data_IF_127921966390
#
_entry.id   IF_127921966390
#
_cell.length_a   1.000
_cell.length_b   1.000
_cell.length_c   1.000
_cell.angle_alpha   90.00
_cell.angle_beta   90.00
_cell.angle_gamma   90.00
#
_symmetry.space_group_name_H-M   'P 1'
#
loop_
_entity.id
_entity.type
_entity.pdbx_description
1 polymer ?
#
# COMPACT_ATOMS: atom_id res chain seq x y z
N UNK A 1 -42.52 21.46 -20.37
CA UNK A 1 -41.54 21.86 -18.73
C UNK A 1 -40.46 21.01 -19.22
N UNK A 2 -39.50 21.92 -18.17
CA UNK A 2 -37.78 21.05 -17.75
C UNK A 2 -37.52 20.09 -17.28
N UNK A 3 -37.84 18.80 -17.71
CA UNK A 3 -37.92 17.72 -16.67
C UNK A 3 -37.01 17.35 -15.91
N UNK A 4 -35.85 17.92 -15.38
CA UNK A 4 -34.76 17.74 -14.62
C UNK A 4 -34.08 18.60 -13.96
N UNK A 5 -35.06 18.80 -12.51
CA UNK A 5 -34.39 19.78 -11.66
C UNK A 5 -33.06 19.04 -10.99
N UNK A 6 -32.42 17.77 -11.14
CA UNK A 6 -31.39 17.30 -10.39
C UNK A 6 -29.67 18.16 -11.16
N UNK A 7 -29.97 18.78 -12.24
CA UNK A 7 -29.07 19.29 -12.71
C UNK A 7 -28.43 20.80 -11.49
N UNK A 8 -29.70 21.40 -11.76
CA UNK A 8 -29.67 22.40 -10.36
C UNK A 8 -29.27 22.27 -8.92
N UNK A 9 -29.36 20.99 -8.46
CA UNK A 9 -29.31 21.03 -7.28
C UNK A 9 -27.74 20.53 -7.18
N UNK A 10 -26.93 21.28 -5.70
CA UNK A 10 -26.06 21.39 -5.73
C UNK A 10 -25.22 20.24 -4.68
N UNK A 11 -26.32 19.45 -3.99
CA UNK A 11 -25.82 18.33 -3.84
C UNK A 11 -26.28 16.44 -4.97
N UNK A 12 -26.40 17.31 -6.40
CA UNK A 12 -26.23 16.41 -7.24
C UNK A 12 -24.67 15.96 -7.50
N UNK A 13 -24.43 14.56 -7.28
CA UNK A 13 -22.87 14.21 -7.44
C UNK A 13 -22.54 14.06 -9.22
N UNK A 14 -23.64 14.21 -9.92
CA UNK A 14 -22.80 14.50 -11.30
C UNK A 14 -23.09 16.11 -12.06
N UNK A 15 -23.00 16.41 -10.89
CA UNK A 15 -22.66 18.36 -11.43
C UNK A 15 -21.37 18.60 -10.99
N UNK A 16 -20.38 18.98 -12.46
CA UNK A 16 -19.35 19.31 -12.52
C UNK A 16 -18.86 19.86 -11.33
N UNK A 17 -19.24 20.99 -10.55
CA UNK A 17 -18.85 21.53 -9.24
C UNK A 17 -18.76 20.25 -7.93
N UNK A 18 -19.64 19.76 -7.85
CA UNK A 18 -19.18 18.62 -6.99
C UNK A 18 -18.56 17.74 -7.26
N UNK A 19 -18.24 17.50 -8.47
CA UNK A 19 -16.98 16.24 -9.25
C UNK A 19 -15.98 17.14 -8.91
N UNK A 20 -15.48 18.18 -8.80
CA UNK A 20 -14.45 18.89 -8.84
C UNK A 20 -14.02 18.91 -7.11
N UNK A 21 -14.91 19.46 -6.33
CA UNK A 21 -14.60 19.12 -5.15
C UNK A 21 -14.27 17.86 -4.65
N UNK A 22 -14.72 16.82 -4.99
CA UNK A 22 -14.28 15.35 -4.91
C UNK A 22 -13.28 15.37 -5.07
N UNK A 23 -12.44 15.47 -6.01
CA UNK A 23 -10.99 15.46 -7.24
C UNK A 23 -10.23 16.44 -5.91
N UNK A 24 -10.81 17.02 -5.46
CA UNK A 24 -9.93 18.27 -4.31
C UNK A 24 -9.74 17.24 -3.58
N UNK A 25 -10.65 16.81 -2.73
CA UNK A 25 -11.02 16.43 -1.57
C UNK A 25 -9.84 14.69 -1.63
N UNK A 26 -9.59 14.10 -3.29
CA UNK A 26 -9.00 12.72 -3.16
C UNK A 26 -7.61 13.38 -3.55
N UNK A 27 -7.50 14.68 -3.87
CA UNK A 27 -5.87 14.89 -4.40
C UNK A 27 -5.29 15.52 -2.91
N UNK A 28 -6.16 15.96 -1.87
CA UNK A 28 -5.36 16.56 -0.91
C UNK A 28 -5.31 14.83 -0.13
N UNK A 29 -6.30 14.14 -0.17
CA UNK A 29 -6.31 12.49 0.65
C UNK A 29 -4.88 11.90 0.15
N UNK A 30 -4.55 11.42 -1.53
CA UNK A 30 -3.57 11.50 -1.98
C UNK A 30 -2.17 12.05 -1.60
N UNK A 31 -1.92 13.34 -1.18
CA UNK A 31 -1.34 13.96 -1.31
C UNK A 31 -0.98 13.93 0.26
N UNK A 32 -1.61 13.43 1.49
CA UNK A 32 -0.95 13.02 2.82
C UNK A 32 -0.36 11.60 2.98
N UNK A 33 -1.20 11.02 2.06
CA UNK A 33 -0.92 9.70 2.12
C UNK A 33 0.27 9.65 1.39
N UNK A 34 1.22 10.35 0.11
CA UNK A 34 2.35 9.77 -0.29
C UNK A 34 3.37 10.62 0.44
N UNK A 35 2.91 11.90 1.46
CA UNK A 35 3.77 12.55 2.36
C UNK A 35 4.33 11.17 3.79
N UNK A 36 3.19 10.60 3.68
CA UNK A 36 3.09 9.41 4.87
C UNK A 36 4.16 8.25 4.27
N UNK A 37 4.14 7.72 3.23
CA UNK A 37 4.50 6.97 2.19
C UNK A 37 6.50 7.32 2.47
N UNK A 38 6.50 8.99 1.80
CA UNK A 38 7.70 9.15 1.52
C UNK A 38 8.55 8.89 3.11
N UNK A 39 8.01 9.58 4.38
CA UNK A 39 8.76 9.10 5.44
C UNK A 39 8.67 7.90 5.87
N UNK A 40 8.13 7.04 5.60
CA UNK A 40 8.41 5.32 5.55
C UNK A 40 9.64 4.63 5.08
N UNK A 41 9.60 5.71 3.50
CA UNK A 41 10.89 5.30 2.99
C UNK A 41 12.12 6.14 3.35
N UNK A 42 11.82 7.03 3.83
CA UNK A 42 12.91 7.65 4.26
C UNK A 42 13.36 6.82 6.03
N UNK A 43 12.99 6.31 6.58
CA UNK A 43 13.34 5.68 7.61
C UNK A 43 14.00 4.63 6.96
N UNK A 44 13.15 3.77 6.30
CA UNK A 44 13.75 2.32 5.53
C UNK A 44 15.15 2.80 4.49
N UNK A 45 15.45 3.41 3.50
CA UNK A 45 16.48 4.38 3.39
C UNK A 45 17.41 4.60 4.41
N UNK A 46 17.75 4.96 5.40
CA UNK A 46 17.86 5.69 6.70
C UNK A 46 18.55 3.98 6.84
N UNK A 47 17.58 3.41 7.29
CA UNK A 47 18.09 2.29 8.04
C UNK A 47 19.32 1.17 6.49
N UNK A 48 18.93 1.34 5.75
CA UNK A 48 19.80 0.68 5.03
C UNK A 48 21.56 1.48 4.42
N UNK A 49 21.28 2.54 4.92
CA UNK A 49 22.04 3.58 4.61
C UNK A 49 22.77 2.82 6.16
N UNK A 50 22.21 3.26 7.26
CA UNK A 50 22.77 2.34 8.54
C UNK A 50 23.32 0.93 8.52
N UNK A 51 23.05 0.09 7.75
CA UNK A 51 23.35 -1.24 7.54
C UNK A 51 25.10 -1.19 6.72
N UNK A 52 24.82 0.01 5.34
CA UNK A 52 26.06 -0.01 4.80
C UNK A 52 26.83 0.79 5.40
N UNK A 53 26.68 1.38 6.50
CA UNK A 53 27.97 2.06 6.96
C UNK A 53 28.18 1.45 7.88
N UNK A 54 27.98 -0.07 8.31
CA UNK A 54 28.09 -1.06 9.81
C UNK A 54 27.60 -1.00 11.02
N UNK A 55 26.22 0.27 11.32
CA UNK A 55 26.25 0.50 12.20
C UNK A 55 24.75 -0.21 12.73
N UNK A 56 24.81 -0.80 13.88
CA UNK A 56 23.70 -1.72 14.58
C UNK A 56 22.16 -0.91 14.46
N UNK A 57 21.30 -1.53 13.58
CA UNK A 57 19.97 -0.64 13.39
C UNK A 57 19.30 -1.00 14.12
N UNK A 58 18.67 -0.02 14.84
CA UNK A 58 17.48 -0.11 16.16
C UNK A 58 16.83 -1.08 15.14
N UNK A 59 15.83 -1.99 16.72
CA UNK A 59 14.96 -2.68 16.06
C UNK A 59 13.88 -2.88 15.91
N UNK A 60 12.88 -2.89 15.06
CA UNK A 60 11.70 -3.06 14.96
C UNK A 60 11.01 -2.59 16.47
N UNK A 61 10.60 -1.72 16.54
CA UNK A 61 9.47 -1.40 17.32
C UNK A 61 8.57 -2.29 17.34
N UNK A 62 7.81 -2.89 18.03
CA UNK A 62 7.10 -4.24 18.15
C UNK A 62 5.57 -3.24 17.44
N UNK A 63 4.88 -3.60 16.23
CA UNK A 63 3.95 -2.70 15.92
C UNK A 63 3.03 -2.76 17.48
N UNK A 64 2.90 -1.69 17.68
CA UNK A 64 2.11 -1.61 18.84
C UNK A 64 0.19 -1.81 18.08
N UNK A 65 -0.21 -3.28 18.39
CA UNK A 65 -1.30 -3.12 18.02
C UNK A 65 -1.77 -2.02 18.62
N UNK A 66 -1.92 -1.06 18.14
CA UNK A 66 -3.01 -0.10 18.68
C UNK A 66 -4.69 0.03 18.77
N UNK A 67 -4.71 -0.60 19.96
CA UNK A 67 -6.14 -0.70 20.42
C UNK A 67 -6.74 0.12 19.40
N UNK A 68 -7.89 -0.38 18.44
CA UNK A 68 -8.48 0.42 17.12
C UNK A 68 -9.09 1.33 18.02
N UNK A 69 -8.49 2.74 17.58
CA UNK A 69 -9.02 3.78 18.51
C UNK A 69 -10.38 4.00 17.88
N UNK A 70 -11.61 4.15 18.67
CA UNK A 70 -13.21 4.21 18.18
C UNK A 70 -12.74 5.74 17.74
N UNK A 71 -13.19 4.97 16.13
CA UNK A 71 -13.61 6.49 15.26
C UNK A 71 -14.27 7.69 16.05
N UNK A 72 -13.20 8.27 16.45
CA UNK A 72 -13.60 9.90 17.10
C UNK A 72 -13.31 10.42 15.53
N UNK A 73 -14.27 11.00 14.66
CA UNK A 73 -14.05 11.80 13.26
C UNK A 73 -12.99 12.77 13.86
N UNK A 74 -12.02 12.26 13.00
CA UNK A 74 -10.92 13.60 12.75
C UNK A 74 -10.84 14.73 11.61
N UNK A 75 -12.47 14.81 11.48
CA UNK A 75 -12.71 15.89 10.38
C UNK A 75 -13.53 17.26 10.53
N UNK A 76 -13.57 17.20 12.52
CA UNK A 76 -14.19 18.60 13.02
C UNK A 76 -13.22 18.57 14.40
N UNK A 77 -12.19 19.49 14.22
CA UNK A 77 -11.45 19.72 15.02
C UNK A 77 -11.80 21.20 14.75
N UNK A 78 -12.48 22.24 14.27
CA UNK A 78 -12.41 23.60 14.76
C UNK A 78 -12.49 23.74 15.77
N UNK A 79 -11.28 24.57 16.14
CA UNK A 79 -11.06 25.06 17.78
C UNK A 79 -12.61 24.79 18.33
N UNK A 80 -12.53 24.37 19.39
CA UNK A 80 -13.69 24.89 19.89
C UNK A 80 -13.93 26.22 20.84
N UNK A 81 -14.61 26.43 20.36
CA UNK A 81 -15.16 28.41 20.78
C UNK A 81 -14.74 29.00 22.31
N UNK A 82 -13.71 29.47 22.45
CA UNK A 82 -13.23 29.81 23.67
C UNK A 82 -14.44 30.80 24.53
N UNK A 83 -14.53 30.36 25.73
CA UNK A 83 -16.10 30.61 26.83
C UNK A 83 -15.80 32.25 27.08
N UNK A 84 -16.50 33.10 27.44
CA UNK A 84 -16.30 34.70 28.08
C UNK A 84 -16.07 34.11 29.60
N UNK A 85 -15.47 35.00 30.36
CA UNK A 85 -15.33 34.92 31.68
C UNK A 85 -16.38 35.38 32.29
N UNK A 86 -16.59 34.99 33.63
CA UNK A 86 -17.92 36.03 34.48
C UNK A 86 -17.74 37.53 34.60
N UNK A 87 -18.35 38.35 34.12
CA UNK A 87 -17.91 39.91 34.15
C UNK A 87 -17.19 40.06 32.80
N UNK A 88 -16.71 39.85 32.10
CA UNK A 88 -15.91 40.27 30.98
C UNK A 88 -16.80 40.56 29.32
N UNK A 89 -16.44 42.17 29.34
CA UNK A 89 -16.97 42.74 27.89
C UNK A 89 -16.75 41.97 26.63
N UNK A 90 -17.76 42.09 25.72
CA UNK A 90 -17.51 41.61 24.61
C UNK A 90 -15.83 41.65 23.90
N UNK A 91 -15.73 43.14 24.06
CA UNK A 91 -14.50 43.79 23.35
C UNK A 91 -13.21 43.28 24.45
N UNK A 92 -13.41 42.65 25.80
CA UNK A 92 -12.14 42.35 26.58
C UNK A 92 -12.04 40.75 26.55
N UNK A 93 -13.23 40.39 25.81
CA UNK A 93 -13.18 39.14 25.48
C UNK A 93 -12.34 38.86 24.19
N UNK A 94 -12.24 39.77 22.95
CA UNK A 94 -11.75 39.91 21.66
C UNK A 94 -10.51 40.24 21.74
N UNK A 95 -10.11 40.87 22.84
CA UNK A 95 -8.83 41.07 23.10
C UNK A 95 -8.09 40.26 23.89
N UNK A 96 -8.55 39.46 24.33
CA UNK A 96 -7.79 38.17 25.50
C UNK A 96 -7.39 37.31 24.35
N UNK A 97 -8.40 37.05 23.34
CA UNK A 97 -8.32 35.93 22.42
C UNK A 97 -7.27 36.41 21.32
N UNK A 98 -7.24 37.16 20.98
CA UNK A 98 -6.36 38.28 19.70
C UNK A 98 -4.35 38.03 20.36
N UNK A 99 -4.73 38.30 21.68
CA UNK A 99 -3.22 38.29 22.55
C UNK A 99 -2.88 36.86 22.72
N UNK A 100 -3.69 35.70 22.68
CA UNK A 100 -3.62 34.20 23.20
C UNK A 100 -3.53 33.43 21.66
N UNK A 101 -4.24 34.25 20.47
CA UNK A 101 -3.61 33.52 18.90
C UNK A 101 -1.74 33.90 18.78
N UNK A 102 -1.78 35.67 18.89
CA UNK A 102 -0.69 36.34 19.15
C UNK A 102 0.37 35.12 19.37
N UNK A 103 0.33 34.60 21.19
CA UNK A 103 1.35 34.21 21.61
C UNK A 103 1.46 32.98 20.72
N UNK A 104 0.47 31.93 20.50
CA UNK A 104 0.51 30.77 19.76
C UNK A 104 0.92 30.74 18.35
N UNK A 105 1.19 32.16 17.61
CA UNK A 105 1.69 32.41 16.84
C UNK A 105 3.15 32.55 16.61
N UNK A 106 3.26 32.97 17.30
CA UNK A 106 4.77 33.34 17.74
C UNK A 106 5.56 32.24 17.93
N UNK A 107 4.98 31.33 19.27
CA UNK A 107 5.58 29.77 19.11
C UNK A 107 5.69 29.15 18.35
N UNK A 108 4.85 29.31 16.83
CA UNK A 108 4.69 28.41 15.95
C UNK A 108 5.71 29.29 14.98
N UNK A 109 6.14 30.30 15.19
CA UNK A 109 7.07 31.33 14.12
C UNK A 109 8.97 30.71 14.87
N UNK A 110 8.66 30.40 16.30
CA UNK A 110 9.75 29.86 16.64
C UNK A 110 10.30 28.82 16.36
N UNK A 111 9.39 27.71 16.25
CA UNK A 111 9.60 26.54 15.98
C UNK A 111 9.97 26.25 14.47
N UNK A 112 9.52 27.27 13.49
CA UNK A 112 9.58 27.78 12.18
C UNK A 112 10.42 27.82 11.76
N UNK A 113 11.70 28.63 12.56
CA UNK A 113 12.87 29.82 12.53
C UNK A 113 11.91 30.63 11.94
N UNK A 114 12.84 31.80 11.85
CA UNK A 114 12.88 33.19 10.95
C UNK A 114 12.86 32.32 9.85
N UNK A 115 11.18 33.17 9.07
CA UNK A 115 11.15 32.63 7.51
C UNK A 115 12.17 33.61 6.72
N UNK A 116 13.28 33.10 6.46
CA UNK A 116 13.79 34.01 5.43
C UNK A 116 13.84 34.63 4.35
N UNK A 117 12.26 35.71 4.35
CA UNK A 117 12.58 36.36 3.27
C UNK A 117 13.80 37.09 3.08
N UNK A 118 14.07 36.61 1.66
CA UNK A 118 14.63 37.08 0.91
C UNK A 118 15.04 38.42 0.78
N UNK A 119 15.67 39.31 1.70
CA UNK A 119 15.70 40.79 2.05
C UNK A 119 16.76 40.63 0.91
N UNK A 120 16.34 41.19 -0.32
CA UNK A 120 16.85 41.82 -1.99
C UNK A 120 18.18 42.79 -1.37
N UNK A 121 18.03 42.67 -0.15
CA UNK A 121 18.89 44.19 0.45
C UNK A 121 19.69 44.05 1.52
N UNK A 122 20.81 43.08 1.77
CA UNK A 122 21.61 42.78 2.57
C UNK A 122 23.36 42.65 1.49
N UNK A 123 22.72 43.02 0.73
CA UNK A 123 24.14 43.36 0.22
C UNK A 123 24.83 44.65 -0.22
N UNK A 124 25.92 45.34 0.67
CA UNK A 124 26.49 46.56 0.18
C UNK A 124 26.26 46.95 -1.28
N UNK A 125 25.33 47.94 -1.43
CA UNK A 125 25.36 48.62 -3.08
C UNK A 125 26.59 49.14 -3.33
N UNK A 126 27.74 49.85 -2.37
CA UNK A 126 29.22 49.85 -2.88
C UNK A 126 30.04 48.65 -2.17
N UNK A 127 30.79 48.38 -3.14
CA UNK A 127 32.44 47.72 -2.52
C UNK A 127 33.09 48.42 -1.47
N UNK A 128 33.42 47.53 -0.45
CA UNK A 128 34.63 48.46 0.21
C UNK A 128 35.65 49.03 -0.55
N UNK A 129 35.65 48.99 -1.79
CA UNK A 129 36.70 49.46 -2.90
C UNK A 129 36.04 51.00 -3.05
N UNK A 130 34.58 51.23 -2.63
CA UNK A 130 33.44 52.38 -3.36
C UNK A 130 33.36 52.21 -4.91
N UNK A 131 33.22 51.11 -5.46
CA UNK A 131 32.52 50.38 -6.50
C UNK A 131 31.10 50.19 -6.35
N UNK A 132 29.94 51.19 -7.30
CA UNK A 132 28.71 50.74 -7.14
C UNK A 132 28.65 48.97 -7.30
N UNK A 133 28.00 48.07 -7.08
CA UNK A 133 28.00 46.62 -7.59
C UNK A 133 26.39 46.60 -8.25
N UNK A 134 26.59 47.16 -9.81
CA UNK A 134 24.68 47.28 -10.25
C UNK A 134 24.36 45.37 -10.63
N UNK A 135 25.80 44.62 -10.90
CA UNK A 135 25.28 43.14 -10.87
C UNK A 135 25.68 42.58 -9.57
N UNK A 136 24.84 41.60 -8.87
CA UNK A 136 25.64 40.91 -7.81
C UNK A 136 27.06 39.82 -8.15
N UNK A 137 27.44 39.46 -7.94
CA UNK A 137 28.75 38.51 -7.92
C UNK A 137 27.85 37.80 -7.19
N UNK A 138 28.25 36.28 -8.00
CA UNK A 138 26.68 35.17 -7.53
C UNK A 138 28.17 34.86 -6.24
N UNK A 139 28.02 34.55 -5.05
CA UNK A 139 27.94 33.89 -3.80
C UNK A 139 28.93 32.68 -3.87
N UNK A 140 30.08 32.55 -3.37
CA UNK A 140 30.67 31.15 -3.73
C UNK A 140 29.84 29.80 -3.46
N UNK A 141 28.61 30.29 -2.67
CA UNK A 141 27.45 29.33 -2.48
C UNK A 141 26.72 29.08 -3.33
N UNK A 142 26.30 30.01 -4.72
CA UNK A 142 25.65 29.95 -5.83
C UNK A 142 26.93 29.36 -6.72
N UNK A 143 27.72 29.33 -6.78
CA UNK A 143 29.23 29.18 -7.32
C UNK A 143 28.78 27.24 -7.38
N UNK A 144 29.26 27.03 -5.88
CA UNK A 144 29.17 25.71 -5.46
C UNK A 144 27.94 24.63 -6.18
N UNK A 145 26.91 25.58 -6.20
CA UNK A 145 25.56 25.07 -6.39
C UNK A 145 25.65 24.94 -8.28
N UNK A 146 25.92 25.86 -8.65
CA UNK A 146 26.22 25.48 -10.02
C UNK A 146 27.60 24.09 -10.18
N UNK A 147 28.52 24.28 -9.87
CA UNK A 147 28.93 22.69 -9.78
C UNK A 147 28.66 21.94 -9.46
N UNK A 148 27.50 21.26 -8.52
CA UNK A 148 27.08 20.45 -8.60
C UNK A 148 26.14 19.60 -9.62
N UNK A 149 25.48 21.02 -10.39
CA UNK A 149 24.95 20.84 -11.48
C UNK A 149 25.76 20.65 -12.64
N UNK A 150 27.10 21.21 -12.82
CA UNK A 150 27.70 20.56 -13.80
C UNK A 150 27.88 18.74 -13.72
N UNK A 151 28.33 18.32 -12.69
CA UNK A 151 27.99 17.28 -12.06
C UNK A 151 27.10 16.64 -12.66
N UNK A 152 25.59 17.03 -12.50
CA UNK A 152 24.71 16.54 -12.81
C UNK A 152 24.52 16.47 -14.57
N UNK A 153 25.01 17.61 -15.04
CA UNK A 153 25.10 17.44 -16.31
C UNK A 153 25.55 16.15 -17.29
N UNK A 154 26.79 16.32 -16.73
CA UNK A 154 27.56 15.34 -16.96
C UNK A 154 27.57 13.94 -16.89
N UNK A 155 26.51 13.67 -15.90
CA UNK A 155 26.06 12.51 -15.89
C UNK A 155 25.02 12.49 -16.86
N UNK A 156 23.89 13.24 -16.96
CA UNK A 156 22.77 13.01 -18.27
C UNK A 156 23.03 13.22 -19.21
N UNK A 157 24.81 13.97 -19.53
CA UNK A 157 25.16 14.05 -21.01
C UNK A 157 25.52 12.17 -20.99
N UNK A 158 26.24 11.38 -20.28
CA UNK A 158 26.41 10.32 -20.30
C UNK A 158 25.62 9.23 -20.72
N UNK A 159 24.30 9.34 -20.11
CA UNK A 159 23.15 8.74 -20.30
C UNK A 159 22.88 8.79 -21.28
N UNK A 160 22.61 9.89 -21.53
CA UNK A 160 21.95 10.41 -22.87
C UNK A 160 23.25 9.53 -24.07
N UNK A 161 24.44 9.40 -24.26
CA UNK A 161 25.71 8.78 -24.84
C UNK A 161 24.97 7.73 -24.87
N UNK A 162 25.04 7.14 -23.59
CA UNK A 162 24.80 5.91 -23.44
C UNK A 162 22.90 5.10 -24.24
N UNK A 163 22.31 5.77 -23.92
CA UNK A 163 21.09 5.84 -24.79
C UNK A 163 20.88 5.84 -26.46
N UNK A 164 21.98 6.95 -26.83
CA UNK A 164 22.16 6.95 -28.23
C UNK A 164 22.82 5.86 -28.89
N UNK A 165 24.14 5.42 -27.68
CA UNK A 165 24.89 4.02 -28.31
C UNK A 165 23.93 2.69 -28.05
N UNK A 166 22.74 3.07 -27.67
CA UNK A 166 21.89 1.47 -27.73
C UNK A 166 20.63 2.07 -28.64
N UNK A 167 20.24 2.70 -29.24
CA UNK A 167 19.31 3.11 -30.20
C UNK A 167 19.82 3.17 -31.55
N UNK A 168 21.39 3.42 -31.54
CA UNK A 168 22.35 3.82 -32.78
C UNK A 168 23.08 2.54 -33.28
N UNK A 169 23.46 1.37 -34.48
CA UNK A 169 24.13 0.49 -33.98
C UNK A 169 25.45 1.57 -34.75
N UNK A 170 26.17 1.82 -34.22
CA UNK A 170 27.89 2.49 -34.98
C UNK A 170 28.45 1.31 -34.94
N UNK A 171 29.06 0.95 -35.03
CA UNK A 171 30.36 -0.11 -35.33
C UNK A 171 31.41 0.30 -34.08
N UNK A 172 31.63 1.36 -34.31
CA UNK A 172 32.31 1.91 -32.68
C UNK A 172 32.05 1.32 -31.43
N UNK A 173 30.69 1.22 -31.27
CA UNK A 173 30.31 0.75 -29.80
C UNK A 173 29.74 -0.87 -29.81
N UNK A 174 30.14 -1.93 -31.34
CA UNK A 174 30.18 -2.78 -30.52
C UNK A 174 31.05 -3.43 -29.57
N UNK A 175 30.49 -4.17 -28.72
CA UNK A 175 31.21 -4.66 -27.72
C UNK A 175 32.70 -5.60 -28.38
N UNK A 176 33.65 -4.46 -27.34
CA UNK A 176 35.09 -4.97 -28.20
C UNK A 176 35.55 -3.86 -29.01
N UNK A 177 35.27 -2.94 -29.53
CA UNK A 177 36.04 -2.10 -30.42
C UNK A 177 36.51 -1.21 -29.24
N UNK A 178 38.19 -1.11 -29.07
CA UNK A 178 39.03 -0.10 -27.98
C UNK A 178 39.49 -1.00 -27.00
N UNK A 179 38.31 -1.79 -26.57
CA UNK A 179 38.13 -2.60 -25.21
C UNK A 179 38.82 -3.72 -24.67
N UNK A 180 39.71 -3.82 -25.68
CA UNK A 180 41.05 -4.66 -24.97
C UNK A 180 41.04 -6.32 -26.18
N UNK A 181 40.14 -6.12 -27.61
CA UNK A 181 40.27 -7.13 -28.53
C UNK A 181 40.97 -6.41 -29.51
N UNK A 182 42.34 -6.13 -29.35
CA UNK A 182 43.30 -5.72 -30.25
C UNK A 182 43.86 -6.81 -31.11
N UNK A 183 43.60 -8.07 -29.96
CA UNK A 183 43.74 -9.75 -30.02
C UNK A 183 42.66 -10.33 -30.68
N UNK A 184 42.28 -11.07 -31.78
CA UNK A 184 41.56 -11.34 -32.22
C UNK A 184 41.57 -13.24 -31.46
N UNK A 185 40.44 -13.63 -31.51
CA UNK A 185 40.16 -14.85 -30.68
C UNK A 185 41.15 -15.91 -31.36
N UNK A 186 41.34 -16.26 -32.30
CA UNK A 186 41.70 -16.93 -33.13
C UNK A 186 43.77 -16.84 -33.20
N UNK A 187 44.12 -15.94 -32.40
CA UNK A 187 45.62 -15.52 -32.25
C UNK A 187 45.92 -16.06 -30.73
N UNK A 188 44.55 -17.04 -30.05
CA UNK A 188 44.73 -17.50 -28.19
C UNK A 188 45.03 -18.64 -28.72
N UNK A 189 44.87 -19.58 -30.29
CA UNK A 189 45.25 -20.59 -29.80
C UNK A 189 46.76 -20.94 -30.87
N UNK A 190 47.96 -20.70 -31.08
CA UNK A 190 48.23 -21.02 -31.49
C UNK A 190 49.32 -22.61 -31.39
N UNK A 191 48.52 -23.49 -31.50
CA UNK A 191 49.11 -25.13 -31.54
C UNK A 191 50.86 -25.32 -31.21
N UNK A 192 50.78 -25.56 -29.78
CA UNK A 192 52.32 -26.58 -29.47
C UNK A 192 51.79 -27.43 -28.43
N UNK A 193 52.00 -28.59 -28.42
CA UNK A 193 51.90 -29.70 -27.82
C UNK A 193 50.35 -30.33 -27.34
N UNK A 194 49.65 -31.83 -27.75
CA UNK A 194 48.81 -32.27 -28.12
C UNK A 194 47.87 -32.91 -27.11
N UNK A 195 46.58 -33.15 -27.92
CA UNK A 195 45.91 -34.51 -27.71
C UNK A 195 45.58 -35.37 -26.81
N UNK A 196 45.08 -35.45 -25.87
CA UNK A 196 44.26 -36.92 -25.31
C UNK A 196 43.44 -36.77 -24.18
N UNK A 197 42.08 -37.00 -25.04
CA UNK A 197 40.71 -37.50 -24.20
C UNK A 197 39.60 -36.68 -24.77
N UNK A 198 38.80 -37.57 -25.57
CA UNK A 198 37.04 -37.28 -26.23
C UNK A 198 37.25 -38.08 -26.45
N UNK A 199 35.80 -37.59 -25.03
CA UNK A 199 34.71 -38.61 -24.58
C UNK A 199 34.10 -38.22 -23.28
N UNK A 200 32.73 -38.03 -23.60
CA UNK A 200 31.65 -37.56 -22.59
C UNK A 200 31.68 -36.99 -21.38
N UNK A 201 32.65 -35.99 -20.63
CA UNK A 201 32.77 -35.70 -19.50
C UNK A 201 32.58 -34.37 -19.35
N UNK A 202 31.87 -33.43 -20.23
CA UNK A 202 31.15 -32.43 -19.74
C UNK A 202 30.28 -32.01 -19.29
N UNK A 203 29.40 -33.08 -19.28
CA UNK A 203 28.35 -33.55 -18.08
C UNK A 203 29.19 -33.34 -16.17
N UNK A 204 30.09 -34.21 -16.29
CA UNK A 204 30.66 -34.50 -14.81
C UNK A 204 31.62 -33.22 -14.59
N UNK A 205 31.85 -32.47 -15.79
CA UNK A 205 32.78 -31.55 -15.24
C UNK A 205 32.15 -30.01 -14.71
N UNK A 206 30.59 -30.09 -15.30
CA UNK A 206 29.99 -28.78 -14.98
C UNK A 206 29.40 -28.65 -13.71
N UNK A 207 29.36 -30.00 -12.83
CA UNK A 207 28.49 -30.26 -11.30
C UNK A 207 29.08 -29.71 -10.01
N UNK A 208 30.58 -29.21 -10.63
CA UNK A 208 31.47 -28.94 -9.43
C UNK A 208 31.57 -27.32 -9.12
N UNK A 209 31.80 -27.17 -7.75
CA UNK A 209 32.29 -26.03 -7.47
C UNK A 209 33.55 -25.45 -7.80
N UNK A 210 34.39 -24.14 -7.80
CA UNK A 210 35.91 -23.34 -7.71
C UNK A 210 36.29 -24.47 -6.78
N UNK A 211 35.95 -25.05 -6.18
CA UNK A 211 36.56 -25.86 -4.73
C UNK A 211 36.93 -27.21 -5.35
N UNK A 212 35.74 -27.79 -6.41
CA UNK A 212 36.19 -29.27 -6.55
C UNK A 212 35.03 -29.88 -6.15
N UNK A 213 34.33 -29.26 -5.60
CA UNK A 213 33.09 -30.32 -4.80
C UNK A 213 31.24 -30.39 -5.43
N UNK A 214 31.35 -31.51 -5.77
CA UNK A 214 30.01 -31.60 -6.01
C UNK A 214 28.81 -30.88 -5.62
N UNK A 215 28.39 -30.21 -6.63
CA UNK A 215 26.86 -28.64 -5.83
C UNK A 215 25.62 -28.83 -6.96
N UNK A 216 25.17 -29.91 -5.40
CA UNK A 216 23.96 -30.76 -6.26
C UNK A 216 23.12 -29.09 -6.71
N UNK A 217 22.71 -28.16 -5.85
CA UNK A 217 22.17 -26.96 -6.48
C UNK A 217 22.27 -26.02 -7.92
N UNK A 218 23.47 -26.59 -8.13
CA UNK A 218 24.18 -25.66 -8.87
C UNK A 218 23.58 -25.94 -10.81
N UNK A 219 22.93 -26.99 -10.67
CA UNK A 219 21.54 -27.20 -11.85
C UNK A 219 21.04 -26.37 -11.99
N UNK A 220 20.21 -26.25 -10.42
CA UNK A 220 18.58 -25.12 -10.27
C UNK A 220 19.27 -24.00 -10.01
N UNK A 221 20.56 -23.52 -9.73
CA UNK A 221 20.50 -22.44 -9.88
C UNK A 221 21.07 -21.99 -11.29
N UNK A 222 21.60 -22.46 -12.19
CA UNK A 222 21.68 -22.42 -13.56
C UNK A 222 20.58 -22.38 -14.38
N UNK A 223 19.55 -23.29 -14.05
CA UNK A 223 17.71 -23.09 -14.18
C UNK A 223 17.16 -22.01 -13.86
N UNK A 224 17.26 -22.03 -12.38
CA UNK A 224 16.77 -20.32 -12.30
C UNK A 224 17.46 -18.86 -12.74
N UNK A 225 18.68 -18.83 -13.48
CA UNK A 225 19.06 -17.95 -14.04
C UNK A 225 18.65 -18.10 -15.51
N UNK A 226 18.84 -18.84 -16.10
CA UNK A 226 18.17 -19.35 -17.47
C UNK A 226 16.43 -18.77 -17.48
N UNK A 227 15.48 -19.23 -16.58
CA UNK A 227 14.22 -18.66 -16.61
C UNK A 227 14.35 -17.36 -15.86
N UNK A 228 15.15 -16.71 -15.13
CA UNK A 228 15.12 -15.50 -14.96
C UNK A 228 15.83 -14.28 -15.81
N UNK A 229 16.45 -14.90 -16.58
CA UNK A 229 16.74 -13.63 -17.59
C UNK A 229 16.35 -14.13 -18.76
N UNK A 230 15.17 -14.91 -19.03
CA UNK A 230 14.74 -14.93 -20.13
C UNK A 230 13.01 -14.47 -19.87
N UNK A 231 12.97 -13.50 -20.79
CA UNK A 231 11.02 -12.86 -20.74
C UNK A 231 10.48 -13.52 -21.07
N UNK A 232 10.25 -14.45 -21.21
CA UNK A 232 9.05 -15.11 -21.92
C UNK A 232 8.57 -16.46 -20.52
N UNK A 233 9.60 -16.75 -19.90
CA UNK A 233 9.62 -17.51 -18.90
C UNK A 233 8.99 -16.35 -17.40
N UNK A 234 9.55 -14.78 -17.51
CA UNK A 234 9.05 -13.91 -17.16
C UNK A 234 7.25 -13.58 -17.07
N UNK A 235 7.17 -13.79 -18.49
CA UNK A 235 5.36 -12.77 -18.52
C UNK A 235 4.64 -14.64 -18.18
N UNK A 236 5.34 -15.74 -18.40
CA UNK A 236 4.54 -16.98 -17.97
C UNK A 236 3.87 -16.88 -16.87
N UNK A 237 5.23 -16.62 -15.53
CA UNK A 237 5.05 -16.60 -14.14
C UNK A 237 4.14 -15.49 -13.70
N UNK A 238 4.32 -14.65 -14.36
CA UNK A 238 3.03 -13.31 -14.50
C UNK A 238 1.33 -13.88 -14.68
N UNK A 239 1.47 -14.63 -15.60
CA UNK A 239 -0.12 -15.11 -16.07
C UNK A 239 -0.47 -16.56 -15.21
N UNK A 240 0.30 -17.06 -14.42
CA UNK A 240 0.47 -18.10 -13.43
C UNK A 240 -0.06 -17.50 -12.20
N UNK A 241 0.67 -16.27 -11.77
CA UNK A 241 0.24 -15.34 -10.82
C UNK A 241 -1.14 -14.92 -10.55
N UNK A 242 -1.45 -14.23 -12.47
CA UNK A 242 -2.83 -13.59 -12.24
C UNK A 242 -3.71 -14.65 -12.61
N UNK A 243 -3.63 -16.00 -12.52
CA UNK A 243 -4.73 -16.67 -12.45
C UNK A 243 -4.71 -17.87 -11.41
N UNK A 244 -3.65 -17.54 -10.31
CA UNK A 244 -3.84 -17.64 -8.80
C UNK A 244 -4.36 -16.38 -8.39
N UNK A 245 -4.41 -15.67 -8.29
CA UNK A 245 -5.21 -14.38 -7.88
C UNK A 245 -6.58 -14.68 -8.10
N UNK A 246 -7.01 -14.85 -9.22
CA UNK A 246 -8.30 -15.00 -10.02
C UNK A 246 -9.08 -16.00 -8.96
N UNK A 247 -8.47 -17.65 -9.10
CA UNK A 247 -8.56 -18.78 -8.19
C UNK A 247 -9.02 -18.32 -6.70
N UNK A 248 -7.85 -16.76 -6.08
CA UNK A 248 -8.24 -16.89 -4.67
C UNK A 248 -9.30 -15.77 -4.00
N UNK A 249 -10.08 -15.24 -5.38
CA UNK A 249 -10.77 -14.10 -5.39
C UNK A 249 -12.07 -15.15 -5.85
N UNK A 250 -12.46 -15.68 -6.49
CA UNK A 250 -13.31 -17.41 -6.86
C UNK A 250 -13.47 -17.64 -5.29
N UNK A 251 -12.37 -18.34 -4.70
CA UNK A 251 -12.96 -19.21 -3.84
C UNK A 251 -13.02 -18.54 -2.46
N UNK A 252 -12.40 -16.88 -2.26
CA UNK A 252 -13.13 -16.37 -1.41
C UNK A 252 -14.43 -15.77 -1.57
N UNK A 253 -14.74 -15.31 -2.39
CA UNK A 253 -15.86 -15.12 -3.16
C UNK A 253 -16.83 -16.15 -2.47
N UNK A 254 -16.76 -17.70 -3.07
CA UNK A 254 -17.70 -18.57 -2.43
C UNK A 254 -17.75 -19.05 -0.74
N UNK A 255 -16.72 -18.47 -0.18
CA UNK A 255 -16.63 -18.85 1.07
C UNK A 255 -17.65 -17.26 1.81
N UNK A 256 -17.47 -16.35 1.48
CA UNK A 256 -18.60 -15.24 1.89
C UNK A 256 -19.53 -15.37 0.75
N UNK A 257 -20.02 -16.41 -0.01
CA UNK A 257 -21.17 -16.23 -0.54
C UNK A 257 -21.76 -17.54 0.86
N UNK A 258 -21.21 -18.90 0.92
CA UNK A 258 -21.44 -19.39 1.86
C UNK A 258 -21.61 -18.72 3.32
N UNK A 259 -21.04 -17.98 3.60
CA UNK A 259 -21.47 -17.41 5.03
C UNK A 259 -22.77 -16.50 5.17
N UNK A 260 -22.43 -15.84 3.91
CA UNK A 260 -24.17 -15.21 3.89
C UNK A 260 -25.26 -15.97 3.91
N UNK A 261 -24.79 -16.93 3.39
CA UNK A 261 -26.10 -18.10 3.12
C UNK A 261 -26.15 -18.74 4.60
N UNK A 262 -25.42 -18.96 5.18
CA UNK A 262 -25.17 -19.21 6.68
C UNK A 262 -26.00 -18.56 7.92
N UNK A 263 -25.50 -17.40 7.47
CA UNK A 263 -26.46 -15.84 7.86
C UNK A 263 -27.75 -15.48 7.63
N UNK A 264 -28.12 -16.11 6.39
CA UNK A 264 -29.60 -15.85 5.96
C UNK A 264 -30.81 -17.41 6.69
N UNK A 265 -30.23 -18.69 6.64
CA UNK A 265 -30.24 -19.74 7.43
C UNK A 265 -30.58 -19.47 9.29
N UNK A 266 -29.84 -19.04 9.62
CA UNK A 266 -29.59 -18.50 11.06
C UNK A 266 -30.81 -17.94 11.13
N UNK A 267 -30.93 -16.75 10.66
CA UNK A 267 -31.94 -15.58 10.85
C UNK A 267 -33.36 -16.14 10.20
N UNK A 268 -33.37 -16.81 9.14
CA UNK A 268 -34.59 -17.75 9.44
C UNK A 268 -34.85 -18.68 9.94
N UNK A 269 -34.29 -19.58 10.43
CA UNK A 269 -34.18 -20.61 11.42
C UNK A 269 -34.45 -19.89 12.66
N UNK A 270 -34.36 -18.51 13.55
CA UNK A 270 -34.56 -17.47 14.29
C UNK A 270 -36.01 -17.14 14.31
N UNK A 271 -35.86 -16.18 12.84
CA UNK A 271 -37.81 -16.45 12.55
C UNK A 271 -38.98 -17.35 13.09
N UNK A 272 -38.18 -18.43 12.54
CA UNK A 272 -39.14 -19.53 12.65
C UNK A 272 -39.18 -20.17 14.25
N UNK A 273 -38.41 -19.74 14.77
CA UNK A 273 -38.56 -20.14 15.85
C UNK A 273 -38.93 -19.04 17.21
N UNK A 274 -39.06 -17.83 16.52
CA UNK A 274 -40.17 -17.29 17.26
C UNK A 274 -41.16 -17.18 16.59
N UNK A 275 -41.70 -17.59 15.54
CA UNK A 275 -43.12 -17.74 15.41
C UNK A 275 -43.47 -19.13 15.87
N UNK A 276 -42.66 -19.74 15.96
CA UNK A 276 -43.07 -21.48 17.21
C UNK A 276 -43.67 -20.75 18.23
N UNK A 277 -42.52 -19.75 19.15
CA UNK A 277 -42.89 -19.53 20.28
C UNK A 277 -44.11 -18.96 20.47
N UNK A 278 -44.35 -17.77 19.43
CA UNK A 278 -45.40 -16.75 19.42
C UNK A 278 -47.40 -17.97 19.39
N UNK A 279 -46.92 -18.80 18.42
CA UNK A 279 -47.80 -19.98 18.35
C UNK A 279 -48.68 -20.50 19.42
N UNK A 280 -46.90 -21.29 20.10
CA UNK A 280 -47.46 -21.89 21.31
C UNK A 280 -48.18 -21.15 22.62
N UNK A 281 -47.60 -19.74 22.88
CA UNK A 281 -48.26 -19.08 23.60
C UNK A 281 -49.73 -18.78 23.40
N UNK A 282 -50.19 -18.87 22.22
CA UNK A 282 -51.67 -18.58 21.50
C UNK A 282 -52.36 -20.00 21.83
N UNK A 283 -51.76 -21.16 21.74
CA UNK A 283 -52.70 -22.15 22.40
C UNK A 283 -52.75 -22.56 23.93
N UNK A 284 -51.76 -21.69 24.46
CA UNK A 284 -51.97 -21.76 26.05
C UNK A 284 -53.03 -20.82 26.72
N UNK A 285 -53.51 -20.12 25.57
CA UNK A 285 -54.77 -19.17 26.11
C UNK A 285 -56.21 -20.02 25.94
N UNK A 286 -55.96 -20.92 24.79
CA UNK A 286 -57.07 -21.55 24.39
C UNK A 286 -57.58 -23.28 25.39
N UNK A 287 -56.97 -23.32 25.80
CA UNK A 287 -56.80 -24.80 27.12
C UNK A 287 -56.95 -24.40 28.33
N UNK A 288 -57.32 -23.21 29.06
CA UNK A 288 -58.04 -22.00 30.16
C UNK A 288 -59.04 -22.28 29.44
N UNK A 289 -59.46 -22.15 28.70
CA UNK A 289 -60.96 -22.06 28.32
C UNK A 289 -61.90 -23.37 28.38
N UNK A 290 -61.62 -24.35 28.79
CA UNK A 290 -62.14 -25.68 28.97
C UNK A 290 -62.52 -26.21 30.77
N UNK A 291 -61.85 -24.90 31.14
CA UNK A 291 -62.16 -25.53 32.66
C UNK A 291 -63.14 -25.07 33.66
N UNK A 292 -64.35 -25.81 33.41
CA UNK A 292 -65.87 -25.35 34.00
C UNK A 292 -65.65 -26.23 35.26
N UNK A 293 -66.28 -25.41 36.42
CA UNK A 293 -65.86 -25.51 38.09
C UNK A 293 -66.89 -26.62 38.32
N UNK A 294 -68.08 -27.39 37.34
CA UNK A 294 -68.89 -28.10 37.57
C UNK A 294 -68.61 -29.36 37.32
N UNK A 295 -67.77 -29.71 36.50
CA UNK A 295 -68.01 -31.04 35.60
C UNK A 295 -67.35 -32.07 36.76
N UNK A 296 -69.00 -32.94 37.01
CA UNK A 296 -68.62 -34.28 37.86
C UNK A 296 -67.60 -35.16 36.98
N UNK A 297 -66.38 -35.96 38.09
CA UNK A 297 -65.48 -36.95 37.75
C UNK A 297 -66.80 -38.16 36.92
N UNK A 298 -65.80 -38.31 35.78
CA UNK A 298 -66.01 -39.67 34.71
C UNK A 298 -65.14 -39.64 33.66
N UNK A 299 -64.03 -40.64 33.47
CA UNK A 299 -63.50 -41.47 32.66
C UNK A 299 -63.34 -41.21 31.54
N UNK A 300 -61.81 -41.38 31.36
CA UNK A 300 -61.30 -41.89 29.93
C UNK A 300 -61.35 -40.78 28.98
N UNK A 301 -60.32 -40.76 28.23
CA UNK A 301 -59.69 -40.78 27.24
C UNK A 301 -58.34 -40.58 26.84
N UNK A 302 -57.49 -41.47 26.49
CA UNK A 302 -56.49 -42.14 25.69
C UNK A 302 -55.61 -40.90 25.13
N UNK A 303 -54.69 -41.21 25.48
CA UNK A 303 -53.03 -40.06 24.62
C UNK A 303 -52.86 -40.83 23.32
N UNK A 304 -53.04 -39.61 22.78
CA UNK A 304 -53.01 -39.34 21.31
C UNK A 304 -51.59 -39.86 20.82
N UNK A 305 -50.83 -41.31 20.41
CA UNK A 305 -49.43 -41.23 19.83
C UNK A 305 -48.91 -40.38 18.69
N UNK A 306 -47.79 -39.94 19.16
CA UNK A 306 -46.83 -39.42 17.83
C UNK A 306 -46.03 -40.67 17.40
N UNK A 307 -45.89 -40.19 16.42
CA UNK A 307 -45.30 -40.90 15.21
C UNK A 307 -43.94 -40.27 14.66
N UNK A 308 -42.86 -41.03 15.51
CA UNK A 308 -41.88 -40.37 15.24
C UNK A 308 -41.26 -41.23 13.96
N UNK A 309 -41.13 -40.24 12.77
CA UNK A 309 -40.55 -40.44 11.53
C UNK A 309 -38.89 -40.99 11.40
N UNK A 310 -38.31 -41.78 11.70
CA UNK A 310 -37.19 -41.73 11.01
C UNK A 310 -36.72 -41.51 9.59
N UNK A 311 -35.83 -40.97 9.51
CA UNK A 311 -35.31 -40.40 8.24
C UNK A 311 -33.92 -41.17 8.23
N UNK A 312 -33.43 -42.15 7.99
CA UNK A 312 -32.73 -42.98 7.75
C UNK A 312 -31.67 -41.72 6.46
N UNK A 313 -30.55 -41.10 6.54
CA UNK A 313 -29.84 -40.98 5.67
C UNK A 313 -28.81 -41.58 5.30
N UNK A 314 -28.68 -42.64 4.79
CA UNK A 314 -27.61 -43.60 4.32
C UNK A 314 -26.92 -42.19 3.60
N UNK A 315 -25.70 -41.56 3.90
CA UNK A 315 -24.78 -41.50 2.77
C UNK A 315 -23.29 -42.57 3.12
N UNK A 316 -23.54 -42.67 1.45
CA UNK A 316 -22.54 -43.38 1.12
C UNK A 316 -21.35 -42.66 1.02
N UNK A 317 -20.05 -43.04 2.10
CA UNK A 317 -18.73 -42.31 1.87
C UNK A 317 -18.20 -43.17 -0.16
N UNK A 318 -17.82 -42.13 -0.78
CA UNK A 318 -17.55 -42.36 -1.68
C UNK A 318 -16.20 -42.01 -1.36
N UNK A 319 -15.11 -42.88 -1.01
CA UNK A 319 -13.62 -43.06 -0.75
C UNK A 319 -13.38 -43.37 -2.82
N UNK A 320 -13.20 -42.80 -3.34
CA UNK A 320 -12.40 -42.87 -4.96
C UNK A 320 -10.61 -42.89 -4.52
N UNK A 321 -9.90 -43.44 -5.26
CA UNK A 321 -8.64 -43.61 -5.41
C UNK A 321 -8.14 -42.39 -6.23
#
# INVERSE_FOLDING_TARGET
MPLHLLGKKSWNVYNPAAIEKVRRDESNAAAREEAAEQRMQDEDAARRIAILRGGTVPDLAPVAEDEVPRRCQEYDSKPRKRRKLRGEDDTDADIRFAREDALVGEKVRDVLGPKREKAISDTPLVDRTGHLQLVTVPDERTTRKMEKNAELEAEKAKKQKREEDLMTVKFSNAAGYGKGMAKPWYAADAPGQPEDAVGPALDGAQGKDVWGNPDPRRKEREQNRVVSNDPFAAMQQAQRQLKQSTKDRELWELQRQKELQALKAADEERRRRRRKREHSRRDDVDDLEGFSLDATTDRSREHRRHRHRSRDRSRERNRRE
#
